data_IF_700157230922
#
_entry.id   IF_700157230922
#
_cell.length_a   1.000
_cell.length_b   1.000
_cell.length_c   1.000
_cell.angle_alpha   90.00
_cell.angle_beta   90.00
_cell.angle_gamma   90.00
#
_symmetry.space_group_name_H-M   'P 1'
#
loop_
_entity.id
_entity.type
_entity.pdbx_description
1 polymer ?
#
# COMPACT_ATOMS: atom_id res chain seq x y z
N UNK A 1 3.58 -29.71 -0.02
CA UNK A 1 4.14 -28.22 1.17
C UNK A 1 3.53 -26.84 -0.27
N UNK A 2 2.74 -26.26 -0.61
CA UNK A 2 3.38 -25.56 -1.23
C UNK A 2 3.54 -23.76 -0.80
N UNK A 3 4.65 -23.20 -0.96
CA UNK A 3 4.90 -22.23 -0.09
C UNK A 3 5.11 -21.42 -0.67
N UNK A 4 3.49 -20.18 -0.49
CA UNK A 4 3.22 -19.32 -0.85
C UNK A 4 4.55 -17.95 -1.31
N UNK A 5 4.65 -18.09 -2.49
CA UNK A 5 5.73 -17.00 -2.75
C UNK A 5 4.99 -16.02 -3.17
N UNK A 6 5.49 -15.07 -1.56
CA UNK A 6 4.79 -13.73 -1.61
C UNK A 6 5.29 -12.80 -2.20
N UNK A 7 4.92 -12.78 -3.25
CA UNK A 7 6.02 -11.42 -4.76
C UNK A 7 6.00 -10.14 -4.04
N UNK A 8 7.02 -10.05 -4.32
CA UNK A 8 6.90 -8.50 -3.83
C UNK A 8 6.37 -7.47 -4.19
N UNK A 9 5.57 -7.74 -5.12
CA UNK A 9 4.25 -6.82 -5.35
C UNK A 9 3.30 -7.17 -4.81
N UNK A 10 2.84 -8.38 -4.41
CA UNK A 10 1.73 -8.94 -3.37
C UNK A 10 2.15 -8.19 -1.55
N UNK A 11 3.48 -7.77 -1.47
CA UNK A 11 3.93 -7.32 0.05
C UNK A 11 3.91 -5.60 -0.08
N UNK A 12 4.12 -5.32 -1.08
CA UNK A 12 4.16 -3.68 -1.79
C UNK A 12 2.61 -3.15 -1.15
N UNK A 13 1.58 -4.25 -1.83
CA UNK A 13 0.08 -4.02 -2.43
C UNK A 13 -0.43 -4.06 -0.77
N UNK A 14 -0.22 -5.45 0.01
CA UNK A 14 -0.76 -5.57 1.49
C UNK A 14 -0.07 -4.25 2.61
N UNK A 15 1.14 -4.02 2.10
CA UNK A 15 1.36 -2.71 3.51
C UNK A 15 0.65 -0.91 2.88
N UNK A 16 0.43 -1.03 1.80
CA UNK A 16 -0.18 0.23 1.14
C UNK A 16 -1.78 -0.11 1.74
N UNK A 17 -2.30 -1.06 1.78
CA UNK A 17 -3.95 -1.29 2.50
C UNK A 17 -3.57 -1.33 4.42
N UNK A 18 -2.51 -1.53 4.51
CA UNK A 18 -2.26 -1.11 5.65
C UNK A 18 -2.52 0.21 6.22
N UNK A 19 -1.28 1.01 5.15
CA UNK A 19 -1.30 2.01 5.48
C UNK A 19 -2.73 3.08 5.47
N UNK A 20 -3.22 2.64 4.20
CA UNK A 20 -4.92 3.11 4.44
C UNK A 20 -5.72 2.92 5.56
N UNK A 21 -5.69 1.71 6.38
CA UNK A 21 -6.18 0.90 7.53
C UNK A 21 -5.43 2.31 8.39
N UNK A 22 -4.67 2.54 8.84
CA UNK A 22 -3.90 3.53 9.84
C UNK A 22 -4.30 4.79 9.61
N UNK A 23 -4.09 4.94 8.01
CA UNK A 23 -4.64 6.42 7.70
C UNK A 23 -6.14 6.85 8.27
N UNK A 24 -7.11 6.06 8.03
CA UNK A 24 -8.61 5.35 8.76
C UNK A 24 -8.63 5.59 10.20
N UNK A 25 -7.82 4.69 10.92
CA UNK A 25 -7.59 4.94 12.17
C UNK A 25 -6.97 6.13 12.82
N UNK A 26 -6.62 6.70 12.10
CA UNK A 26 -6.06 8.02 12.55
C UNK A 26 -6.67 9.03 12.58
N UNK A 27 -7.67 9.39 12.32
CA UNK A 27 -9.23 10.02 11.69
C UNK A 27 -10.06 9.57 12.94
N UNK A 28 -10.50 8.67 13.03
CA UNK A 28 -11.00 7.64 14.44
C UNK A 28 -10.37 8.17 15.81
N UNK A 29 -9.21 8.50 15.91
CA UNK A 29 -8.45 8.29 17.11
C UNK A 29 -9.23 9.82 17.79
N UNK A 30 -8.84 9.85 19.21
CA UNK A 30 -9.43 10.85 20.10
C UNK A 30 -8.22 11.93 20.21
N UNK A 31 -7.22 12.18 19.06
CA UNK A 31 -6.12 13.41 19.54
C UNK A 31 -6.90 14.39 18.60
N UNK A 32 -6.30 15.85 18.80
CA UNK A 32 -6.35 16.89 18.23
C UNK A 32 -6.86 16.98 16.67
N UNK A 33 -7.46 17.83 15.86
CA UNK A 33 -7.59 17.68 14.87
C UNK A 33 -6.40 17.78 13.85
N UNK A 34 -5.80 18.65 13.96
CA UNK A 34 -4.29 18.97 13.62
C UNK A 34 -3.57 17.34 13.35
N UNK A 35 -3.18 16.44 14.62
CA UNK A 35 -2.33 15.74 15.04
C UNK A 35 -2.99 14.32 13.54
N UNK A 36 -4.87 14.30 14.07
CA UNK A 36 -5.24 13.24 13.10
C UNK A 36 -5.17 13.61 11.67
N UNK A 37 -5.25 14.55 11.06
CA UNK A 37 -4.79 15.04 9.69
C UNK A 37 -3.43 15.01 9.34
N UNK A 38 -2.16 15.23 10.12
CA UNK A 38 -0.92 14.72 9.85
C UNK A 38 -0.64 13.86 9.76
N UNK A 39 -1.62 12.62 10.48
CA UNK A 39 -1.31 11.42 11.14
C UNK A 39 -1.82 10.39 9.47
N UNK A 40 -2.84 11.19 9.66
CA UNK A 40 -3.87 11.14 7.81
C UNK A 40 -3.02 10.78 6.57
N UNK A 41 -2.32 12.10 6.26
CA UNK A 41 -1.79 12.29 5.38
C UNK A 41 -0.62 11.83 5.28
N UNK A 42 0.32 11.97 6.42
CA UNK A 42 1.94 10.77 6.38
C UNK A 42 1.28 9.52 5.77
N UNK A 43 0.20 8.73 6.20
CA UNK A 43 -0.36 7.09 6.03
C UNK A 43 -0.45 7.25 4.61
N UNK A 44 -1.35 8.40 4.36
CA UNK A 44 -1.84 8.13 3.00
C UNK A 44 -0.31 8.64 1.57
N UNK A 45 0.48 9.40 2.00
CA UNK A 45 1.21 9.63 0.99
C UNK A 45 2.57 8.19 0.98
N UNK A 46 2.71 7.71 2.16
CA UNK A 46 3.30 6.22 1.94
C UNK A 46 2.50 5.16 1.13
N UNK A 47 1.07 5.16 1.39
CA UNK A 47 0.20 4.51 0.74
C UNK A 47 0.27 4.40 -1.13
N UNK A 48 -0.11 5.79 -1.40
CA UNK A 48 0.27 6.23 -2.71
C UNK A 48 2.02 5.68 -2.71
N UNK A 49 2.68 6.05 -2.67
CA UNK A 49 4.22 6.00 -2.34
C UNK A 49 3.79 3.88 -2.67
N UNK A 50 3.79 3.47 -1.72
CA UNK A 50 3.70 2.02 -2.16
C UNK A 50 3.04 1.09 -3.33
N UNK A 51 1.97 1.97 -3.55
CA UNK A 51 0.69 1.60 -4.37
C UNK A 51 1.24 2.26 -5.85
N UNK A 52 1.85 3.18 -6.16
CA UNK A 52 2.53 3.38 -7.22
C UNK A 52 4.37 2.35 -7.55
N UNK A 53 4.97 2.24 -6.47
CA UNK A 53 6.25 1.36 -6.71
C UNK A 53 5.35 0.23 -6.79
N UNK A 54 4.35 -0.46 -6.83
CA UNK A 54 3.77 -1.96 -6.92
C UNK A 54 3.30 -1.96 -8.32
N UNK A 55 2.50 -0.28 -8.85
CA UNK A 55 2.13 -0.45 -9.83
C UNK A 55 3.67 -0.23 -11.02
N UNK A 56 4.62 0.39 -11.24
CA UNK A 56 5.89 0.93 -11.55
C UNK A 56 6.29 -0.61 -11.84
N UNK A 57 6.19 -1.96 -11.06
CA UNK A 57 6.73 -2.74 -11.08
C UNK A 57 5.74 -3.92 -12.68
N UNK A 58 4.54 -3.64 -13.04
CA UNK A 58 4.23 -3.90 -14.18
C UNK A 58 5.02 -3.12 -15.47
N UNK A 59 5.86 -3.51 -15.99
CA UNK A 59 6.09 -3.09 -17.55
C UNK A 59 6.87 -5.04 -18.21
N UNK A 60 6.83 -6.05 -17.27
CA UNK A 60 7.77 -7.08 -18.22
C UNK A 60 7.27 -8.44 -17.60
N UNK A 61 5.77 -8.75 -16.88
CA UNK A 61 5.31 -9.94 -16.57
C UNK A 61 4.08 -10.26 -17.33
N UNK A 62 3.77 -9.54 -18.41
CA UNK A 62 2.57 -9.85 -18.52
C UNK A 62 2.92 -9.89 -20.25
N UNK A 63 3.99 -9.65 -20.56
CA UNK A 63 4.11 -10.82 -22.11
C UNK A 63 4.77 -11.40 -22.68
N UNK A 64 4.08 -12.66 -22.08
CA UNK A 64 4.45 -14.25 -21.91
C UNK A 64 2.85 -14.36 -21.78
N UNK A 65 2.18 -14.53 -23.05
CA UNK A 65 1.02 -15.64 -23.60
C UNK A 65 0.41 -14.75 -25.16
N UNK A 66 1.27 -15.53 -26.01
CA UNK A 66 1.63 -17.11 -26.01
C UNK A 66 0.36 -17.24 -27.78
N UNK A 67 0.83 -17.35 -28.90
CA UNK A 67 0.13 -17.47 -30.05
C UNK A 67 -1.27 -18.35 -30.16
#
# INVERSE_FOLDING_TARGET
MVTPTFTRRSSRRARAAAHHAMAMAALASNCSLSVRYRRYHAHMHMARALSRAAEAVTPEAVREVGE
#
